data_IF_405551526848
#
_entry.id   IF_405551526848
#
_cell.length_a   1.000
_cell.length_b   1.000
_cell.length_c   1.000
_cell.angle_alpha   90.00
_cell.angle_beta   90.00
_cell.angle_gamma   90.00
#
_symmetry.space_group_name_H-M   'P 1'
#
loop_
_entity.id
_entity.type
_entity.pdbx_description
1 polymer ?
#
# COMPACT_ATOMS: atom_id res chain seq x y z
N UNK A 1 12.63 -34.35 15.15
CA UNK A 1 12.49 -33.95 16.42
C UNK A 1 14.03 -33.70 16.93
N UNK A 2 15.03 -33.95 16.80
CA UNK A 2 16.24 -33.57 17.23
C UNK A 2 17.17 -32.03 16.91
N UNK A 3 16.49 -31.72 16.69
CA UNK A 3 16.86 -29.90 16.12
C UNK A 3 15.50 -29.04 16.79
N UNK A 4 14.77 -29.33 17.27
CA UNK A 4 13.54 -29.36 17.58
C UNK A 4 13.46 -28.88 19.29
N UNK A 5 14.24 -30.37 19.51
CA UNK A 5 14.67 -30.42 21.20
C UNK A 5 16.03 -29.91 21.40
N UNK A 6 16.84 -29.47 20.74
CA UNK A 6 18.41 -28.44 20.65
C UNK A 6 17.58 -27.17 20.92
N UNK A 7 16.58 -26.49 19.96
CA UNK A 7 16.70 -25.18 19.93
C UNK A 7 15.43 -24.92 21.17
N UNK A 8 14.93 -25.73 21.53
CA UNK A 8 14.45 -25.67 23.30
C UNK A 8 15.10 -25.84 24.52
N UNK A 9 16.39 -26.73 24.45
CA UNK A 9 17.41 -26.57 25.22
C UNK A 9 18.38 -25.36 25.27
N UNK A 10 18.04 -24.98 24.27
CA UNK A 10 19.30 -23.26 23.79
C UNK A 10 18.74 -22.42 24.67
N UNK A 11 17.48 -22.13 24.43
CA UNK A 11 16.24 -21.21 25.08
C UNK A 11 16.06 -21.21 26.36
N UNK A 12 16.21 -22.35 26.86
CA UNK A 12 16.13 -22.68 28.39
C UNK A 12 17.77 -22.08 28.89
N UNK A 13 18.59 -22.20 28.64
CA UNK A 13 20.02 -21.87 28.63
C UNK A 13 19.60 -20.49 28.92
N UNK A 14 19.68 -19.83 27.91
CA UNK A 14 19.38 -18.42 27.84
C UNK A 14 18.67 -17.61 28.15
N UNK A 15 17.38 -18.06 28.78
CA UNK A 15 16.32 -17.61 30.12
C UNK A 15 16.62 -17.88 31.27
N UNK A 16 17.85 -18.49 31.43
CA UNK A 16 18.57 -18.95 33.01
C UNK A 16 19.64 -18.27 33.12
N UNK A 17 20.13 -18.09 31.70
CA UNK A 17 22.05 -16.64 32.18
C UNK A 17 20.77 -15.48 32.23
N UNK A 18 19.61 -15.07 31.79
CA UNK A 18 19.41 -14.03 31.51
C UNK A 18 18.42 -13.93 33.26
N UNK A 19 17.75 -14.19 33.59
CA UNK A 19 17.45 -14.39 35.11
C UNK A 19 18.64 -14.58 36.13
N UNK A 20 19.32 -15.10 36.16
CA UNK A 20 20.71 -15.00 37.14
C UNK A 20 21.37 -13.84 36.92
N UNK A 21 21.81 -13.21 35.86
CA UNK A 21 22.32 -11.58 36.00
C UNK A 21 20.91 -10.47 35.86
N UNK A 22 19.35 -10.57 36.09
CA UNK A 22 18.51 -10.13 36.75
C UNK A 22 18.64 -10.10 38.17
N UNK A 23 18.94 -11.03 39.20
CA UNK A 23 18.64 -11.25 40.21
C UNK A 23 20.27 -10.93 41.34
N UNK A 24 21.33 -10.76 40.33
CA UNK A 24 22.65 -10.70 40.61
C UNK A 24 23.09 -8.96 40.15
N UNK A 25 21.64 -8.32 40.03
CA UNK A 25 22.03 -6.32 40.39
C UNK A 25 21.71 -5.58 41.58
N UNK A 26 22.08 -6.36 42.56
CA UNK A 26 22.14 -5.83 43.73
C UNK A 26 22.21 -4.48 43.39
N UNK A 27 20.99 -3.19 43.72
CA UNK A 27 21.71 -1.51 43.55
C UNK A 27 22.46 -1.47 44.71
N UNK A 28 24.24 -1.46 44.44
CA UNK A 28 24.79 -1.37 45.84
C UNK A 28 24.53 0.04 46.05
N UNK A 29 23.92 0.94 46.81
CA UNK A 29 23.74 2.50 47.50
C UNK A 29 24.95 2.72 48.20
N UNK A 30 26.14 2.74 46.95
CA UNK A 30 27.13 3.58 47.68
C UNK A 30 26.80 4.76 48.49
N UNK A 31 27.25 5.08 49.74
CA UNK A 31 27.48 6.36 50.73
C UNK A 31 27.94 7.27 49.61
N UNK A 32 27.45 8.26 49.37
CA UNK A 32 27.40 9.27 48.78
C UNK A 32 29.11 9.92 49.18
N UNK A 33 29.28 9.94 50.55
CA UNK A 33 31.02 10.09 50.84
C UNK A 33 32.06 9.27 49.91
N UNK A 34 31.80 8.13 50.06
CA UNK A 34 32.46 7.17 48.75
C UNK A 34 32.54 7.66 47.25
N UNK A 35 31.27 8.12 46.82
CA UNK A 35 31.59 8.42 45.59
C UNK A 35 32.35 9.82 45.26
N UNK A 36 31.91 10.77 46.68
CA UNK A 36 32.78 12.08 46.41
C UNK A 36 34.39 12.20 46.21
N UNK A 37 34.91 10.75 47.19
CA UNK A 37 35.95 10.28 47.34
C UNK A 37 37.12 10.18 46.41
N UNK A 38 35.96 9.38 45.62
CA UNK A 38 36.51 8.33 44.00
C UNK A 38 36.53 9.69 42.97
N UNK A 39 35.58 10.54 42.86
CA UNK A 39 35.77 12.12 42.05
C UNK A 39 37.09 12.80 42.26
N UNK A 40 37.47 12.69 43.41
CA UNK A 40 38.64 13.28 43.89
C UNK A 40 39.69 12.82 43.58
N UNK A 41 39.76 11.69 43.57
CA UNK A 41 40.87 10.58 43.37
C UNK A 41 41.19 11.29 41.83
N UNK A 42 40.03 10.69 41.20
CA UNK A 42 39.88 10.48 39.96
C UNK A 42 40.25 12.30 38.95
N UNK A 43 39.88 13.34 39.56
CA UNK A 43 40.38 14.61 39.54
C UNK A 43 41.60 14.94 40.11
N UNK A 44 42.43 14.65 40.69
CA UNK A 44 43.82 14.29 41.32
C UNK A 44 44.87 13.55 40.14
N UNK A 45 44.53 12.92 39.76
CA UNK A 45 44.89 11.80 38.43
C UNK A 45 44.92 12.37 37.28
N UNK A 46 43.96 13.53 37.09
CA UNK A 46 43.73 14.22 36.22
C UNK A 46 44.55 15.69 36.27
N UNK A 47 44.74 15.89 37.36
CA UNK A 47 45.67 17.46 37.24
C UNK A 47 44.53 18.08 37.72
N UNK A 48 43.43 18.23 37.83
CA UNK A 48 42.19 19.40 37.41
C UNK A 48 42.04 19.84 38.61
N UNK A 49 42.20 21.06 39.03
CA UNK A 49 41.77 21.88 40.53
C UNK A 49 40.53 22.05 40.32
N UNK A 50 39.41 21.25 41.02
CA UNK A 50 38.16 21.65 41.38
C UNK A 50 37.93 22.57 42.15
N UNK A 51 37.78 23.89 41.86
CA UNK A 51 37.31 24.82 42.63
C UNK A 51 37.18 26.43 41.73
N UNK A 52 36.86 25.94 40.77
CA UNK A 52 36.40 27.72 40.41
C UNK A 52 34.63 27.69 40.88
N UNK A 53 34.58 28.79 41.58
CA UNK A 53 32.41 29.23 41.91
C UNK A 53 32.25 29.69 40.60
N UNK A 54 30.95 29.11 39.74
CA UNK A 54 30.41 29.84 39.18
C UNK A 54 29.25 30.62 39.42
N UNK A 55 29.26 31.94 38.56
CA UNK A 55 28.01 33.07 39.12
C UNK A 55 26.91 32.50 39.95
N UNK A 56 26.78 33.23 40.86
CA UNK A 56 25.52 33.08 41.03
C UNK A 56 23.95 33.41 40.40
N UNK A 57 23.88 33.30 39.28
CA UNK A 57 22.53 33.26 39.03
C UNK A 57 21.90 32.43 37.26
N UNK A 58 22.05 31.40 37.89
CA UNK A 58 21.22 30.59 37.22
C UNK A 58 19.25 30.08 37.70
N UNK A 59 18.77 30.40 36.99
CA UNK A 59 17.52 30.36 37.14
C UNK A 59 16.90 28.31 38.27
N UNK A 60 16.80 28.47 39.35
CA UNK A 60 16.30 27.33 39.47
C UNK A 60 14.68 27.30 39.63
N UNK A 61 13.97 27.28 38.44
CA UNK A 61 12.73 26.57 38.25
C UNK A 61 13.20 25.77 37.32
N UNK A 62 12.91 24.19 37.29
CA UNK A 62 12.50 23.21 36.27
C UNK A 62 11.11 23.88 35.63
N UNK A 63 10.78 24.03 34.64
CA UNK A 63 9.40 24.65 34.43
C UNK A 63 8.34 23.34 34.44
N UNK A 64 7.73 23.96 35.21
CA UNK A 64 6.18 22.86 35.48
C UNK A 64 5.63 22.95 34.53
N UNK A 65 5.83 21.01 34.15
CA UNK A 65 5.22 20.56 33.48
C UNK A 65 3.35 20.46 33.03
N UNK A 66 3.53 22.44 32.33
CA UNK A 66 1.92 22.05 31.08
C UNK A 66 2.68 21.93 29.74
N UNK A 67 3.53 22.76 29.58
CA UNK A 67 3.79 22.78 28.14
C UNK A 67 4.75 21.52 27.78
N UNK A 68 5.23 20.62 28.05
CA UNK A 68 5.61 19.92 26.98
C UNK A 68 4.88 18.58 27.22
N UNK A 69 3.35 18.55 28.37
CA UNK A 69 2.22 17.65 27.79
C UNK A 69 1.66 17.88 26.92
N UNK A 70 1.06 19.59 26.98
CA UNK A 70 0.95 20.33 26.11
C UNK A 70 1.53 20.15 24.68
N UNK A 71 2.83 19.93 24.42
CA UNK A 71 3.13 20.26 23.15
C UNK A 71 3.66 18.18 22.36
N UNK A 72 3.37 17.48 23.70
CA UNK A 72 3.40 16.25 22.83
C UNK A 72 1.85 16.15 22.98
N UNK A 73 0.76 15.90 23.39
CA UNK A 73 -0.11 16.33 23.07
C UNK A 73 -0.68 17.15 21.74
N UNK A 74 -0.11 18.41 21.16
CA UNK A 74 -0.66 18.98 20.07
C UNK A 74 0.13 18.04 19.38
N UNK A 75 1.98 17.46 19.21
CA UNK A 75 2.48 16.95 18.70
C UNK A 75 1.58 15.55 17.80
N UNK A 76 0.87 15.15 19.13
CA UNK A 76 0.27 13.35 18.80
C UNK A 76 -1.09 13.73 18.26
N UNK A 77 -1.73 14.87 18.34
CA UNK A 77 -2.92 15.79 17.81
C UNK A 77 -2.47 16.04 16.58
N UNK A 78 -1.66 16.92 15.98
CA UNK A 78 -1.30 17.17 14.65
C UNK A 78 -1.11 15.64 13.83
N UNK A 79 0.09 14.82 14.61
CA UNK A 79 0.22 13.58 13.75
C UNK A 79 -1.15 12.76 13.95
N UNK A 80 -2.35 12.86 14.90
CA UNK A 80 -3.56 12.25 14.22
C UNK A 80 -4.63 12.86 13.55
N UNK A 81 -4.20 14.39 13.51
CA UNK A 81 -4.63 15.51 12.33
C UNK A 81 -4.32 15.05 10.91
N UNK A 82 -3.93 14.00 10.79
CA UNK A 82 -3.35 13.79 9.41
C UNK A 82 -4.76 13.25 8.78
N UNK A 83 -5.59 14.11 7.87
CA UNK A 83 -6.96 13.46 7.77
C UNK A 83 -6.29 12.06 6.77
N UNK A 84 -6.32 10.63 7.16
CA UNK A 84 -5.93 10.00 7.04
C UNK A 84 -7.47 9.40 5.80
N UNK A 85 -7.64 10.23 4.49
CA UNK A 85 -8.29 9.86 4.00
C UNK A 85 -7.57 9.30 2.91
N UNK A 86 -8.10 7.97 2.49
CA UNK A 86 -7.89 7.12 1.14
C UNK A 86 -8.76 7.26 0.26
N UNK A 87 -7.82 7.67 -0.70
CA UNK A 87 -8.42 7.09 -2.25
C UNK A 87 -8.31 6.08 -2.86
N UNK A 88 -9.46 5.34 -3.48
CA UNK A 88 -9.23 4.21 -4.00
C UNK A 88 -9.55 4.39 -5.73
N UNK A 89 -8.97 3.63 -6.57
CA UNK A 89 -9.02 3.64 -7.60
C UNK A 89 -9.63 2.53 -8.01
N UNK A 90 -10.62 2.33 -8.70
CA UNK A 90 -11.93 0.98 -9.19
C UNK A 90 -12.04 1.33 -10.73
N UNK A 91 -11.12 0.42 -11.31
CA UNK A 91 -11.71 0.69 -13.03
C UNK A 91 -12.80 -0.72 -13.02
N UNK A 92 -14.20 -0.51 -13.81
CA UNK A 92 -14.77 -1.74 -14.51
C UNK A 92 -14.49 -2.09 -15.67
N UNK A 93 -13.51 -3.84 -15.43
CA UNK A 93 -13.39 -3.89 -16.81
C UNK A 93 -14.11 -5.21 -17.36
N UNK A 94 -13.91 -6.21 -18.11
CA UNK A 94 -14.35 -7.39 -18.31
C UNK A 94 -14.37 -8.32 -17.59
N UNK A 95 -15.25 -8.93 -16.87
CA UNK A 95 -14.94 -10.05 -16.45
C UNK A 95 -14.21 -10.87 -16.13
N UNK A 96 -13.14 -11.42 -15.63
CA UNK A 96 -12.04 -12.40 -15.92
C UNK A 96 -12.33 -13.64 -15.97
N UNK A 97 -13.50 -14.17 -15.92
CA UNK A 97 -14.54 -15.23 -16.49
C UNK A 97 -14.89 -15.25 -17.63
N UNK A 98 -15.09 -13.95 -18.47
CA UNK A 98 -14.87 -14.21 -19.69
C UNK A 98 -14.16 -13.99 -20.72
N UNK A 99 -14.36 -15.07 -21.24
CA UNK A 99 -13.34 -15.57 -22.47
C UNK A 99 -13.61 -13.97 -23.54
N UNK A 100 -12.97 -13.11 -23.99
CA UNK A 100 -13.19 -12.02 -24.83
C UNK A 100 -12.68 -12.94 -26.35
N UNK A 101 -13.17 -11.83 -27.21
CA UNK A 101 -13.37 -12.32 -28.55
C UNK A 101 -12.71 -10.92 -29.09
N UNK A 102 -11.51 -11.21 -30.06
CA UNK A 102 -11.33 -9.92 -30.79
C UNK A 102 -12.68 -9.61 -31.79
N UNK A 103 -13.04 -8.49 -32.15
CA UNK A 103 -13.70 -7.94 -33.31
C UNK A 103 -13.30 -8.40 -34.64
N UNK A 104 -14.48 -8.66 -35.47
CA UNK A 104 -13.91 -8.70 -36.93
C UNK A 104 -13.03 -7.30 -37.67
N UNK A 105 -13.37 -6.38 -37.27
CA UNK A 105 -12.60 -5.72 -38.07
C UNK A 105 -11.22 -5.17 -37.29
N UNK A 106 -10.66 -5.89 -36.09
CA UNK A 106 -9.48 -5.61 -35.97
C UNK A 106 -9.46 -4.37 -35.04
N UNK A 107 -10.60 -3.86 -34.44
CA UNK A 107 -10.25 -2.64 -33.66
C UNK A 107 -10.42 -2.67 -32.24
N UNK A 108 -10.56 -3.43 -31.96
CA UNK A 108 -10.77 -4.24 -30.73
C UNK A 108 -11.36 -5.46 -30.24
N UNK A 109 -11.74 -5.34 -28.67
CA UNK A 109 -12.33 -6.47 -28.17
C UNK A 109 -13.72 -6.35 -28.37
N UNK A 110 -14.60 -7.14 -28.26
CA UNK A 110 -16.28 -7.31 -28.58
C UNK A 110 -16.50 -6.81 -26.95
N UNK A 111 -16.91 -5.99 -26.56
CA UNK A 111 -17.63 -5.37 -24.93
C UNK A 111 -19.01 -5.52 -24.74
N UNK A 112 -19.65 -5.43 -26.16
CA UNK A 112 -20.87 -4.89 -26.00
C UNK A 112 -21.92 -6.83 -25.80
N UNK A 113 -22.89 -6.47 -24.86
CA UNK A 113 -23.13 -7.95 -24.19
C UNK A 113 -22.24 -8.72 -23.19
N UNK A 114 -21.20 -8.73 -22.82
CA UNK A 114 -20.28 -8.88 -21.49
C UNK A 114 -20.37 -8.20 -20.23
N UNK A 115 -20.54 -9.58 -19.49
CA UNK A 115 -20.99 -9.09 -18.23
C UNK A 115 -19.06 -8.58 -17.57
N UNK A 116 -19.46 -7.13 -17.08
CA UNK A 116 -18.41 -6.79 -16.38
C UNK A 116 -18.72 -6.93 -14.96
N UNK A 117 -17.11 -6.27 -14.38
CA UNK A 117 -17.34 -6.40 -12.73
C UNK A 117 -15.81 -5.62 -12.22
N UNK A 118 -16.00 -4.92 -11.35
CA UNK A 118 -14.28 -4.47 -10.36
C UNK A 118 -13.75 -5.11 -11.45
N UNK A 119 -12.59 -4.59 -11.30
CA UNK A 119 -10.98 -5.16 -11.69
C UNK A 119 -10.63 -5.78 -10.37
N UNK A 120 -10.28 -7.48 -10.18
CA UNK A 120 -9.96 -7.89 -9.01
C UNK A 120 -8.99 -6.91 -8.34
N UNK A 121 -7.97 -6.34 -8.97
CA UNK A 121 -6.75 -5.53 -8.00
C UNK A 121 -7.42 -4.56 -7.31
N UNK A 122 -8.26 -4.21 -7.87
CA UNK A 122 -8.86 -3.04 -7.21
C UNK A 122 -10.09 -3.34 -6.02
N UNK A 123 -10.36 -4.59 -6.12
CA UNK A 123 -11.20 -5.08 -5.06
C UNK A 123 -10.31 -5.35 -3.71
N UNK A 124 -9.14 -5.92 -4.04
CA UNK A 124 -7.94 -5.87 -3.04
C UNK A 124 -7.76 -4.25 -2.63
N UNK A 125 -7.40 -3.53 -2.85
CA UNK A 125 -6.81 -2.08 -2.73
C UNK A 125 -8.33 -1.32 -2.35
N UNK A 126 -9.34 -1.65 -2.51
CA UNK A 126 -10.51 -1.49 -1.68
C UNK A 126 -10.80 -2.07 -0.31
N UNK A 127 -10.25 -3.06 0.06
CA UNK A 127 -10.60 -3.94 0.99
C UNK A 127 -9.16 -3.58 2.13
N UNK A 128 -8.06 -3.76 1.37
CA UNK A 128 -6.80 -2.99 2.44
C UNK A 128 -7.28 -1.83 3.18
N UNK A 129 -7.75 -0.55 2.44
CA UNK A 129 -8.45 0.27 2.86
C UNK A 129 -9.43 0.37 3.55
N UNK A 130 -10.27 -0.74 3.25
CA UNK A 130 -11.36 -0.59 4.73
C UNK A 130 -10.50 -1.24 5.56
N UNK A 131 -9.63 -2.06 5.77
CA UNK A 131 -9.17 -2.40 6.45
C UNK A 131 -8.28 -1.52 7.71
N UNK A 132 -7.84 -0.60 7.22
CA UNK A 132 -7.25 0.40 7.50
C UNK A 132 -7.82 1.46 8.21
N UNK A 133 -9.27 1.90 7.80
CA UNK A 133 -9.96 2.36 8.64
C UNK A 133 -10.61 1.45 9.66
N UNK A 134 -10.87 0.40 9.27
CA UNK A 134 -11.32 -0.91 10.23
C UNK A 134 -10.13 -0.62 11.72
N UNK A 135 -8.89 -0.34 11.30
CA UNK A 135 -7.96 -0.30 12.42
C UNK A 135 -7.73 1.17 13.29
N UNK A 136 -8.72 1.91 12.94
CA UNK A 136 -8.49 3.30 12.80
C UNK A 136 -7.17 4.00 12.69
N UNK A 137 -6.48 3.52 11.65
CA UNK A 137 -5.08 4.42 10.33
C UNK A 137 -6.08 5.00 9.60
N UNK A 138 -7.13 4.66 8.91
CA UNK A 138 -7.47 5.68 7.88
C UNK A 138 -9.14 6.32 8.13
N UNK A 139 -9.43 7.27 8.36
CA UNK A 139 -10.50 7.90 8.70
C UNK A 139 -11.58 7.90 7.66
N UNK A 140 -11.44 7.83 6.73
CA UNK A 140 -12.73 8.02 5.49
C UNK A 140 -12.01 7.70 3.79
N UNK A 141 -12.96 6.36 3.39
CA UNK A 141 -12.46 5.79 2.21
C UNK A 141 -13.55 6.18 1.43
N UNK A 142 -12.75 6.90 0.10
CA UNK A 142 -13.64 7.40 -0.67
C UNK A 142 -13.02 6.47 -2.22
N UNK A 143 -14.05 5.96 -2.88
CA UNK A 143 -13.96 5.29 -3.94
C UNK A 143 -13.76 6.12 -5.24
N UNK A 144 -13.28 5.91 -6.20
CA UNK A 144 -12.51 7.53 -7.29
C UNK A 144 -13.12 5.96 -8.85
N UNK A 145 -13.68 6.78 -9.87
CA UNK A 145 -13.68 5.97 -10.91
C UNK A 145 -13.57 6.77 -12.14
N UNK A 146 -12.97 7.35 -13.08
CA UNK A 146 -12.86 7.75 -14.37
C UNK A 146 -13.27 6.48 -15.64
N UNK A 147 -14.60 7.06 -16.35
CA UNK A 147 -14.83 6.44 -16.84
C UNK A 147 -16.40 6.61 -17.55
N UNK A 148 -17.17 5.67 -18.82
CA UNK A 148 -18.97 6.29 -18.44
C UNK A 148 -19.91 5.76 -17.91
N UNK A 149 -20.82 6.20 -18.21
CA UNK A 149 -22.35 6.52 -16.88
C UNK A 149 -22.17 4.30 -16.61
N UNK A 150 -21.61 3.73 -17.00
CA UNK A 150 -21.86 2.21 -16.64
C UNK A 150 -21.13 2.15 -15.38
N UNK A 151 -19.38 2.85 -15.41
CA UNK A 151 -18.74 2.84 -14.04
C UNK A 151 -19.47 3.13 -12.70
N UNK A 152 -20.56 3.93 -12.45
CA UNK A 152 -21.19 4.03 -11.36
C UNK A 152 -21.72 2.54 -11.04
N UNK A 153 -21.76 1.52 -11.28
CA UNK A 153 -22.41 -0.10 -10.86
C UNK A 153 -21.03 -0.29 -10.06
N UNK A 154 -19.76 -0.44 -10.78
CA UNK A 154 -18.33 -0.61 -9.82
C UNK A 154 -17.88 0.11 -8.65
N UNK A 155 -18.61 2.01 -8.69
CA UNK A 155 -18.37 2.81 -7.72
C UNK A 155 -19.59 2.11 -6.46
N UNK A 156 -20.78 2.11 -6.90
CA UNK A 156 -21.91 1.15 -6.00
C UNK A 156 -21.41 0.08 -5.40
N UNK A 157 -20.96 -0.88 -5.88
CA UNK A 157 -20.26 -2.20 -5.43
C UNK A 157 -19.02 -1.92 -4.39
N UNK A 158 -18.15 -0.92 -4.79
CA UNK A 158 -17.45 -0.10 -3.60
C UNK A 158 -17.92 0.02 -2.68
N UNK A 159 -18.91 1.17 -2.97
CA UNK A 159 -19.64 1.47 -1.43
C UNK A 159 -20.43 0.86 -1.11
N UNK A 160 -21.25 -0.54 -1.21
CA UNK A 160 -21.51 -1.57 -0.43
C UNK A 160 -20.56 -2.77 0.32
N UNK A 161 -19.21 -2.63 -0.05
CA UNK A 161 -18.14 -3.22 0.71
C UNK A 161 -17.45 -2.49 0.97
N UNK A 162 -17.96 -1.35 1.58
CA UNK A 162 -17.13 -0.64 2.45
C UNK A 162 -16.37 0.75 2.09
N UNK A 163 -16.31 1.45 1.32
CA UNK A 163 -16.29 3.12 1.14
C UNK A 163 -17.38 4.03 1.17
N UNK A 164 -17.38 4.85 2.03
CA UNK A 164 -18.17 5.73 2.64
C UNK A 164 -18.57 7.02 1.97
N UNK A 165 -17.68 7.39 0.73
CA UNK A 165 -18.21 7.89 -0.42
C UNK A 165 -17.55 7.39 -1.65
N UNK A 166 -18.13 7.83 -2.59
CA UNK A 166 -17.38 7.78 -4.20
C UNK A 166 -17.40 9.19 -4.92
N UNK A 167 -16.71 9.15 -6.10
CA UNK A 167 -16.31 10.11 -7.12
C UNK A 167 -16.20 9.44 -8.69
N UNK A 168 -16.91 9.93 -9.00
CA UNK A 168 -17.13 9.53 -10.62
C UNK A 168 -16.66 10.26 -11.35
N UNK A 169 -15.79 10.40 -12.16
CA UNK A 169 -14.94 11.39 -13.17
C UNK A 169 -15.65 10.76 -14.78
N UNK A 170 -16.58 11.79 -15.07
CA UNK A 170 -17.54 11.31 -15.92
C UNK A 170 -16.84 11.50 -18.02
N UNK A 171 -16.56 10.70 -18.37
CA UNK A 171 -16.22 10.80 -20.09
C UNK A 171 -17.59 10.12 -20.51
N UNK A 172 -18.11 10.26 -22.14
CA UNK A 172 -18.13 9.64 -22.93
C UNK A 172 -17.96 8.13 -23.03
N UNK A 173 -18.54 6.94 -23.69
CA UNK A 173 -18.25 5.53 -24.03
C UNK A 173 -17.07 5.81 -24.96
N UNK A 174 -16.82 6.79 -25.90
CA UNK A 174 -16.15 6.54 -26.62
C UNK A 174 -14.87 6.99 -26.18
N UNK A 175 -15.29 8.21 -25.53
CA UNK A 175 -13.82 8.81 -25.08
C UNK A 175 -13.08 7.23 -23.85
N UNK A 176 -13.75 7.04 -22.82
CA UNK A 176 -13.47 6.14 -21.76
C UNK A 176 -12.99 4.98 -22.62
N UNK A 177 -12.90 4.50 -23.68
CA UNK A 177 -12.30 3.59 -24.65
C UNK A 177 -10.84 4.01 -25.07
N UNK A 178 -10.69 5.39 -25.16
CA UNK A 178 -9.69 5.68 -25.20
C UNK A 178 -8.74 5.77 -24.36
N UNK A 179 -9.13 6.21 -22.82
CA UNK A 179 -8.22 6.34 -21.79
C UNK A 179 -6.98 5.42 -21.77
N UNK A 180 -6.15 6.34 -21.44
CA UNK A 180 -4.85 5.55 -21.22
C UNK A 180 -4.04 6.18 -19.35
N UNK A 181 -3.26 4.69 -19.14
CA UNK A 181 -2.87 5.13 -17.57
C UNK A 181 -2.05 6.82 -17.60
N UNK A 182 -1.80 7.39 -18.64
CA UNK A 182 -1.40 9.17 -18.06
C UNK A 182 -3.04 9.89 -17.72
N UNK A 183 -3.79 9.40 -18.47
CA UNK A 183 -4.84 10.16 -18.41
C UNK A 183 -5.59 9.66 -17.15
N UNK A 184 -5.64 8.58 -16.67
CA UNK A 184 -5.69 8.23 -15.41
C UNK A 184 -5.34 9.24 -14.05
N UNK A 185 -3.88 8.89 -14.22
CA UNK A 185 -3.17 9.34 -13.17
C UNK A 185 -3.12 10.87 -13.34
N UNK A 186 -3.15 11.65 -14.44
CA UNK A 186 -2.99 13.23 -14.33
C UNK A 186 -4.96 13.68 -13.51
N UNK A 187 -5.92 13.00 -14.12
CA UNK A 187 -7.48 12.95 -13.53
C UNK A 187 -7.18 12.60 -11.73
N UNK A 188 -6.60 11.55 -11.38
CA UNK A 188 -6.27 11.30 -10.06
C UNK A 188 -5.56 12.54 -9.09
N UNK A 189 -4.47 13.01 -10.08
CA UNK A 189 -4.03 13.81 -9.03
C UNK A 189 -4.43 15.08 -9.02
N UNK A 190 -5.52 15.75 -9.94
CA UNK A 190 -6.29 16.67 -9.78
C UNK A 190 -7.44 16.22 -8.37
N UNK A 191 -7.72 15.07 -8.58
CA UNK A 191 -8.62 15.10 -7.02
C UNK A 191 -7.70 14.74 -5.97
N UNK A 192 -6.60 14.12 -6.03
CA UNK A 192 -6.08 14.21 -4.69
C UNK A 192 -5.14 15.36 -4.03
N UNK A 193 -5.17 16.15 -4.80
CA UNK A 193 -4.73 17.78 -4.70
C UNK A 193 -6.44 18.48 -4.27
N UNK A 194 -7.37 18.40 -4.86
CA UNK A 194 -8.07 18.84 -4.69
C UNK A 194 -8.53 18.52 -3.23
N UNK A 195 -9.14 17.64 -2.78
CA UNK A 195 -10.04 17.11 -1.89
C UNK A 195 -8.63 16.62 -0.18
N UNK A 196 -7.39 16.98 -0.82
CA UNK A 196 -6.52 16.99 -0.07
C UNK A 196 -6.63 15.59 0.77
N UNK A 197 -6.42 13.99 -0.15
CA UNK A 197 -5.95 12.72 -0.01
C UNK A 197 -4.82 12.97 0.33
N UNK A 198 -4.48 11.95 1.77
CA UNK A 198 -2.98 11.60 2.04
C UNK A 198 -2.54 10.25 1.65
N UNK A 199 -3.54 8.94 1.08
CA UNK A 199 -2.79 7.79 0.62
C UNK A 199 -4.04 7.95 -0.75
N UNK A 200 -2.95 7.15 -1.54
CA UNK A 200 -3.83 6.58 -2.85
C UNK A 200 -3.49 5.06 -3.00
N UNK A 201 -4.95 4.11 -2.98
CA UNK A 201 -4.56 2.96 -3.26
C UNK A 201 -4.81 2.49 -4.90
N UNK A 202 -4.48 1.87 -5.19
CA UNK A 202 -4.82 1.21 -6.73
C UNK A 202 -4.44 -0.04 -6.92
N UNK A 203 -5.05 -0.71 -7.55
CA UNK A 203 -4.85 -2.28 -8.30
C UNK A 203 -3.47 -2.28 -8.95
N UNK A 204 -2.75 -3.04 -8.92
CA UNK A 204 -1.36 -3.29 -9.20
C UNK A 204 -1.28 -3.24 -10.91
N UNK A 205 -2.26 -3.74 -11.58
CA UNK A 205 -3.03 -3.51 -13.05
C UNK A 205 -4.26 -3.85 -13.30
N UNK A 206 -5.00 -3.35 -14.48
CA UNK A 206 -6.25 -3.62 -15.04
C UNK A 206 -6.08 -5.08 -16.12
N UNK A 207 -6.88 -5.65 -15.84
CA UNK A 207 -6.71 -7.15 -16.78
C UNK A 207 -7.43 -6.75 -18.41
N UNK A 208 -7.39 -5.29 -18.42
CA UNK A 208 -8.23 -5.27 -19.64
C UNK A 208 -6.50 -4.72 -20.47
N UNK A 209 -6.06 -3.53 -20.03
CA UNK A 209 -4.96 -3.35 -20.64
C UNK A 209 -3.75 -3.67 -20.05
N UNK A 210 -3.20 -4.52 -18.73
CA UNK A 210 -2.85 -5.14 -18.18
C UNK A 210 -1.28 -4.40 -18.45
N UNK A 211 -1.29 -2.70 -18.35
CA UNK A 211 -0.65 -1.65 -18.18
C UNK A 211 0.48 -1.75 -17.25
N UNK A 212 -0.25 -2.22 -16.20
CA UNK A 212 0.77 -1.63 -14.79
C UNK A 212 1.17 -0.02 -14.38
N UNK A 213 1.17 0.61 -15.35
CA UNK A 213 1.38 1.66 -15.50
C UNK A 213 1.01 3.00 -14.27
N UNK A 214 -0.49 3.19 -13.93
CA UNK A 214 -1.19 3.97 -13.55
C UNK A 214 -0.58 4.62 -12.02
N UNK A 215 -0.53 3.68 -11.02
CA UNK A 215 -0.09 3.84 -9.94
C UNK A 215 1.82 4.18 -9.98
N UNK A 216 2.41 3.70 -10.41
CA UNK A 216 3.49 4.48 -10.69
C UNK A 216 3.86 6.21 -11.60
N UNK A 217 3.00 6.26 -12.09
CA UNK A 217 2.73 7.34 -12.95
C UNK A 217 2.58 8.45 -11.68
N UNK A 218 1.03 7.92 -11.86
CA UNK A 218 0.22 9.13 -10.15
C UNK A 218 2.07 9.49 -9.61
N UNK A 219 2.25 8.25 -8.76
CA UNK A 219 3.35 9.15 -7.34
C UNK A 219 4.13 9.88 -8.50
N UNK A 220 4.87 9.51 -9.83
CA UNK A 220 5.44 10.69 -10.09
C UNK A 220 5.42 12.10 -10.46
N UNK A 221 4.16 11.90 -10.59
CA UNK A 221 3.55 13.24 -11.52
C UNK A 221 3.06 14.10 -9.35
N UNK A 222 2.78 13.56 -8.55
CA UNK A 222 2.47 14.10 -7.13
C UNK A 222 3.92 14.15 -6.34
N UNK A 223 5.13 13.81 -6.92
CA UNK A 223 6.46 13.26 -6.22
C UNK A 223 5.86 12.69 -4.63
N UNK A 224 5.39 11.85 -5.06
CA UNK A 224 4.98 11.36 -3.97
C UNK A 224 5.99 9.38 -4.08
N UNK A 225 6.37 9.71 -2.39
CA UNK A 225 7.10 7.80 -1.73
C UNK A 225 5.90 6.82 -3.01
N UNK A 226 6.34 5.60 -3.48
CA UNK A 226 5.48 4.38 -3.86
C UNK A 226 5.35 3.07 -3.22
N UNK A 227 4.82 2.79 -3.04
CA UNK A 227 4.45 1.21 -2.81
C UNK A 227 4.05 0.24 -3.72
N UNK A 228 4.85 -0.46 -4.58
CA UNK A 228 4.02 -1.00 -5.87
C UNK A 228 4.40 -2.92 -5.64
N UNK A 229 3.17 -3.46 -5.86
CA UNK A 229 2.67 -4.18 -5.96
C UNK A 229 2.83 -5.08 -4.12
N UNK A 230 2.31 -4.17 -2.97
CA UNK A 230 2.02 -4.61 -1.99
C UNK A 230 1.66 -5.82 -1.35
N UNK A 231 2.03 -6.94 -1.07
CA UNK A 231 1.60 -8.19 -0.17
C UNK A 231 1.28 -7.98 1.23
N UNK A 232 1.61 -7.19 1.74
CA UNK A 232 1.24 -6.50 3.30
C UNK A 232 1.42 -5.11 3.64
N UNK A 233 0.61 -5.02 4.45
CA UNK A 233 0.43 -3.14 4.85
C UNK A 233 0.62 -3.18 6.30
N UNK A 234 1.64 -2.47 7.18
CA UNK A 234 1.54 -2.00 8.39
C UNK A 234 1.58 -1.09 8.86
N UNK A 235 1.35 -0.48 10.08
CA UNK A 235 1.40 0.84 10.36
C UNK A 235 3.28 0.55 11.04
N UNK A 236 4.21 1.59 10.66
CA UNK A 236 5.18 2.33 10.65
C UNK A 236 6.18 2.91 12.10
N UNK A 237 4.68 3.22 12.31
CA UNK A 237 5.26 4.76 13.69
C UNK A 237 5.34 5.70 12.97
N UNK A 238 5.70 6.97 13.64
CA UNK A 238 6.51 8.14 13.00
C UNK A 238 5.26 8.78 11.77
N UNK A 239 4.41 8.55 11.02
CA UNK A 239 3.66 9.11 10.28
C UNK A 239 4.25 8.05 8.48
N UNK A 240 4.52 7.02 9.28
CA UNK A 240 5.11 6.05 7.89
C UNK A 240 4.42 5.11 7.82
N UNK A 241 4.52 3.68 6.67
CA UNK A 241 3.64 2.46 6.67
C UNK A 241 4.94 1.93 6.35
N UNK A 242 4.98 0.64 6.91
CA UNK A 242 5.44 -1.07 6.36
C UNK A 242 4.89 -1.41 5.24
N UNK A 243 5.78 -1.63 4.46
CA UNK A 243 4.76 -2.09 2.76
C UNK A 243 5.65 -3.35 3.01
N UNK A 244 5.55 -4.66 2.85
CA UNK A 244 6.06 -5.15 1.96
C UNK A 244 5.68 -5.98 0.46
N UNK A 245 6.30 -5.77 -0.25
CA UNK A 245 6.23 -6.14 -1.88
C UNK A 245 6.98 -7.43 -2.03
N UNK A 246 5.64 -7.60 -3.33
CA UNK A 246 6.40 -8.93 -4.16
C UNK A 246 7.02 -8.28 -5.23
N UNK A 247 8.40 -8.74 -5.23
CA UNK A 247 9.55 -8.92 -6.51
C UNK A 247 10.05 -9.81 -7.25
N UNK A 248 10.28 -9.90 -8.12
CA UNK A 248 10.81 -11.61 -8.67
C UNK A 248 11.58 -12.55 -7.53
N UNK A 249 12.35 -11.88 -6.90
CA UNK A 249 13.24 -12.69 -6.02
C UNK A 249 12.45 -13.19 -4.60
N UNK A 250 11.68 -12.98 -4.63
CA UNK A 250 10.65 -13.15 -2.82
C UNK A 250 9.84 -11.70 -2.70
N UNK A 251 10.23 -11.22 -1.85
CA UNK A 251 9.75 -9.99 -0.65
C UNK A 251 10.67 -9.10 -0.38
N UNK A 252 10.17 -7.82 -0.20
CA UNK A 252 11.12 -6.77 -0.14
C UNK A 252 10.36 -5.94 0.66
N UNK A 253 10.67 -5.52 1.70
CA UNK A 253 10.31 -4.05 2.95
C UNK A 253 10.50 -3.37 3.39
N UNK A 254 9.85 -1.64 2.41
CA UNK A 254 9.74 -1.01 2.71
C UNK A 254 9.47 -0.13 3.50
N UNK A 255 10.24 1.08 4.10
CA UNK A 255 9.61 1.79 5.17
C UNK A 255 9.04 3.24 3.41
N UNK A 256 7.42 3.45 3.82
CA UNK A 256 6.84 5.00 2.94
C UNK A 256 6.45 5.85 3.79
N UNK A 257 6.67 7.48 3.73
CA UNK A 257 6.51 7.97 4.59
C UNK A 257 4.87 8.51 3.86
N UNK A 258 3.83 9.01 4.75
CA UNK A 258 2.98 9.66 4.35
C UNK A 258 2.85 11.20 3.73
N UNK A 259 2.32 11.75 2.80
CA UNK A 259 1.32 11.00 1.67
C UNK A 259 2.09 10.46 0.95
N UNK A 260 1.66 8.88 0.78
CA UNK A 260 2.16 7.52 -0.46
C UNK A 260 1.27 6.99 -1.57
N UNK A 261 1.56 6.59 -2.23
CA UNK A 261 0.51 6.13 -3.58
C UNK A 261 1.25 4.37 -3.25
N UNK A 262 0.13 3.36 -3.17
CA UNK A 262 0.32 1.59 -3.02
C UNK A 262 -0.58 1.26 -3.99
N UNK A 263 0.18 0.30 -4.71
CA UNK A 263 -0.45 -0.86 -5.77
C UNK A 263 -0.60 -2.09 -5.07
N UNK A 264 -1.81 -2.46 -4.94
CA UNK A 264 -1.85 -3.98 -4.47
C UNK A 264 -1.61 -5.17 -5.22
N UNK A 265 -0.85 -5.76 -5.11
CA UNK A 265 -0.86 -7.08 -4.82
C UNK A 265 -2.55 -8.47 -5.19
N UNK A 266 -2.22 -9.44 -5.68
CA UNK A 266 -3.14 -10.08 -5.51
C UNK A 266 -3.06 -11.17 -3.91
N UNK A 267 -2.05 -11.17 -3.54
CA UNK A 267 -1.75 -11.38 -2.17
C UNK A 267 -1.82 -11.11 -0.79
N UNK A 268 -2.16 -9.73 -1.40
CA UNK A 268 -2.01 -8.49 -0.41
C UNK A 268 -3.46 -9.17 0.64
N UNK A 269 -4.58 -9.24 0.51
CA UNK A 269 -5.60 -9.49 0.91
C UNK A 269 -6.82 -10.57 0.04
N UNK A 270 -7.90 -11.31 0.62
CA UNK A 270 -9.10 -11.79 0.16
C UNK A 270 -10.17 -10.44 0.38
N UNK A 271 -11.02 -9.88 -0.66
CA UNK A 271 -11.64 -9.11 -0.74
C UNK A 271 -13.11 -9.33 -0.21
N UNK A 272 -13.70 -9.13 0.82
CA UNK A 272 -14.99 -9.05 1.75
C UNK A 272 -16.31 -9.06 0.76
N UNK A 273 -17.38 -9.94 0.67
CA UNK A 273 -18.88 -9.93 -0.20
C UNK A 273 -19.32 -8.77 0.54
N UNK A 274 -19.87 -8.10 -0.54
CA UNK A 274 -21.26 -6.78 -0.17
C UNK A 274 -22.41 -7.68 0.72
N UNK A 275 -22.79 -7.55 2.01
CA UNK A 275 -23.87 -7.89 2.39
C UNK A 275 -24.92 -7.14 1.81
N UNK A 276 -26.51 -8.06 1.44
CA UNK A 276 -27.61 -7.16 1.09
C UNK A 276 -27.84 -6.54 1.64
N UNK A 277 -27.75 -6.26 3.39
CA UNK A 277 -28.49 -5.17 3.83
C UNK A 277 -27.07 -3.03 3.40
N UNK A 278 -25.98 -3.75 2.98
CA UNK A 278 -24.96 -2.92 2.63
C UNK A 278 -25.42 -2.50 1.15
N UNK A 279 -25.29 -3.36 0.63
CA UNK A 279 -25.97 -2.89 -0.90
C UNK A 279 -27.04 -2.24 -0.98
N UNK A 280 -27.83 -2.20 -0.10
CA UNK A 280 -29.10 -1.45 -0.01
C UNK A 280 -29.31 0.23 0.47
N UNK A 281 -28.00 0.05 1.78
CA UNK A 281 -27.08 0.76 2.35
C UNK A 281 -26.22 2.06 0.92
N UNK A 282 -25.88 1.08 0.13
CA UNK A 282 -24.80 1.44 -0.35
C UNK A 282 -25.42 2.84 -1.58
N UNK A 283 -26.73 2.61 -1.72
CA UNK A 283 -27.64 3.26 -2.99
C UNK A 283 -28.12 4.64 -2.25
N UNK A 284 -27.61 4.68 -1.14
CA UNK A 284 -27.80 6.30 -0.51
C UNK A 284 -26.59 7.17 -0.42
N UNK A 285 -25.68 6.30 -0.38
CA UNK A 285 -24.32 6.69 0.13
C UNK A 285 -24.18 7.86 -1.02
N UNK A 286 -23.14 8.58 -0.64
CA UNK A 286 -22.52 10.14 -1.57
C UNK A 286 -22.10 9.79 -2.80
N UNK A 287 -22.71 10.09 -3.98
CA UNK A 287 -21.86 10.09 -5.40
C UNK A 287 -21.46 11.48 -5.63
N UNK A 288 -20.59 11.69 -5.84
CA UNK A 288 -20.23 13.11 -6.55
C UNK A 288 -19.83 12.64 -8.05
N UNK A 289 -20.47 13.04 -8.74
CA UNK A 289 -19.92 13.11 -10.33
C UNK A 289 -19.63 14.28 -10.89
N UNK A 290 -18.84 14.19 -11.56
CA UNK A 290 -18.08 15.15 -12.48
C UNK A 290 -17.26 15.58 -13.52
N UNK A 291 -17.49 15.98 -14.52
CA UNK A 291 -17.50 15.68 -15.45
C UNK A 291 -15.80 16.28 -16.38
N UNK A 292 -15.18 15.93 -16.29
CA UNK A 292 -13.99 15.63 -17.11
C UNK A 292 -13.43 16.77 -17.34
N UNK A 293 -14.23 17.58 -17.71
CA UNK A 293 -14.11 19.06 -18.53
C UNK A 293 -14.02 19.71 -17.28
N UNK A 294 -14.46 19.73 -16.04
CA UNK A 294 -14.24 20.78 -14.89
C UNK A 294 -13.33 20.23 -14.40
N UNK A 295 -12.50 19.74 -14.47
CA UNK A 295 -10.84 19.42 -13.81
C UNK A 295 -10.10 19.62 -15.13
N UNK A 296 -10.24 20.18 -15.82
CA UNK A 296 -8.96 20.72 -17.10
C UNK A 296 -7.70 19.84 -17.30
N UNK A 297 -8.27 18.64 -17.54
CA UNK A 297 -7.32 17.11 -17.72
C UNK A 297 -7.53 17.12 -19.41
N UNK A 298 -6.71 17.38 -20.17
CA UNK A 298 -6.60 16.84 -21.22
C UNK A 298 -6.43 15.43 -21.69
N UNK A 299 -7.44 14.86 -22.39
CA UNK A 299 -7.68 13.23 -21.94
C UNK A 299 -7.47 12.85 -23.77
N UNK A 300 -6.49 13.71 -24.59
CA UNK A 300 -6.16 13.20 -25.86
C UNK A 300 -5.24 12.12 -25.91
N UNK A 301 -5.77 11.23 -26.88
CA UNK A 301 -4.82 9.85 -27.22
C UNK A 301 -3.89 10.15 -27.31
N UNK A 302 -2.23 9.25 -26.68
CA UNK A 302 -1.16 9.72 -27.06
C UNK A 302 -0.47 8.62 -27.78
N UNK A 303 -0.93 7.38 -28.03
CA UNK A 303 -0.85 6.36 -28.24
C UNK A 303 -2.23 5.96 -29.99
N UNK A 304 -2.15 5.16 -30.31
CA UNK A 304 -3.02 4.83 -31.81
C UNK A 304 -2.80 3.24 -31.29
N UNK A 305 -4.22 2.40 -31.49
CA UNK A 305 -4.05 1.19 -31.51
C UNK A 305 -4.38 0.92 -33.24
N UNK A 306 -3.65 0.20 -33.60
CA UNK A 306 -3.54 -0.13 -35.41
C UNK A 306 -4.29 -0.64 -35.48
N UNK A 307 -4.10 -2.21 -34.90
CA UNK A 307 -5.01 -3.58 -34.79
C UNK A 307 -4.87 -3.94 -33.70
N UNK A 308 -5.83 -4.90 -33.40
CA UNK A 308 -5.63 -6.27 -32.01
C UNK A 308 -6.20 -7.52 -33.16
N UNK A 309 -5.59 -8.45 -32.72
CA UNK A 309 -5.31 -9.95 -33.24
C UNK A 309 -5.23 -11.10 -32.18
N UNK A 310 -6.00 -12.00 -32.38
CA UNK A 310 -6.31 -13.02 -31.72
C UNK A 310 -4.73 -13.91 -31.64
N UNK A 311 -4.14 -14.14 -30.46
CA UNK A 311 -2.72 -14.63 -30.38
C UNK A 311 -2.49 -16.38 -31.15
N UNK A 312 -1.63 -16.48 -32.04
CA UNK A 312 -1.18 -17.55 -32.46
C UNK A 312 -1.81 -18.88 -31.80
N UNK A 313 -2.68 -19.66 -32.48
CA UNK A 313 -2.89 -20.73 -32.26
C UNK A 313 -2.34 -22.06 -31.75
N UNK A 314 -2.36 -22.27 -30.41
CA UNK A 314 -1.04 -23.29 -29.99
C UNK A 314 -1.62 -24.58 -30.35
N UNK A 315 -0.34 -24.80 -31.36
CA UNK A 315 -0.23 -26.23 -32.00
C UNK A 315 -0.13 -27.54 -30.58
N UNK A 316 -2.15 -28.53 -31.34
CA UNK A 316 -1.68 -29.33 -30.58
C UNK A 316 0.05 -30.57 -30.41
N UNK A 317 -0.27 -30.76 -29.39
CA UNK A 317 1.07 -31.48 -28.58
C UNK A 317 0.57 -33.04 -28.49
N UNK A 318 2.04 -33.44 -28.61
CA UNK A 318 1.68 -35.18 -28.92
C UNK A 318 2.07 -35.89 -27.28
N UNK A 319 1.69 -37.31 -26.86
CA UNK A 319 2.17 -38.10 -25.79
C UNK A 319 3.29 -38.38 -26.30
N UNK A 320 4.08 -38.63 -25.28
CA UNK A 320 5.00 -39.42 -24.83
C UNK A 320 4.97 -40.87 -24.24
N UNK A 321 5.68 -41.80 -24.86
CA UNK A 321 5.62 -43.10 -24.24
C UNK A 321 6.04 -42.83 -22.77
N UNK A 322 7.73 -42.92 -22.58
CA UNK A 322 8.13 -43.19 -21.27
C UNK A 322 8.98 -41.41 -20.53
N UNK A 323 9.69 -40.92 -20.10
CA UNK A 323 10.81 -39.67 -19.20
C UNK A 323 11.60 -39.65 -20.07
N UNK A 324 12.21 -41.01 -20.61
CA UNK A 324 13.63 -40.55 -21.47
C UNK A 324 13.13 -40.16 -23.22
N UNK A 325 11.74 -40.43 -23.45
CA UNK A 325 11.10 -39.79 -24.54
C UNK A 325 11.23 -38.41 -24.54
N UNK A 326 10.30 -38.34 -23.09
CA UNK A 326 10.12 -36.74 -22.79
C UNK A 326 11.67 -35.96 -23.12
N UNK A 327 12.26 -36.11 -22.45
CA UNK A 327 13.75 -35.36 -21.64
C UNK A 327 14.11 -35.34 -23.56
N UNK A 328 14.56 -36.21 -24.37
CA UNK A 328 14.88 -36.31 -25.70
C UNK A 328 14.32 -35.22 -26.64
N UNK A 329 12.64 -35.17 -26.41
CA UNK A 329 11.71 -34.49 -27.08
C UNK A 329 11.92 -33.05 -26.36
N UNK A 330 12.39 -32.47 -25.27
CA UNK A 330 12.80 -31.57 -24.69
C UNK A 330 14.36 -30.65 -24.81
N UNK A 331 15.18 -31.65 -24.82
CA UNK A 331 16.62 -31.28 -25.29
C UNK A 331 16.54 -30.91 -27.11
N UNK A 332 15.79 -31.87 -28.24
CA UNK A 332 14.90 -31.50 -29.21
C UNK A 332 14.64 -30.29 -29.75
N UNK A 333 13.87 -29.63 -28.68
CA UNK A 333 13.20 -28.33 -28.87
C UNK A 333 13.95 -27.22 -27.77
N UNK A 334 15.24 -27.75 -27.36
CA UNK A 334 16.38 -26.77 -26.85
C UNK A 334 15.29 -25.93 -25.80
N UNK A 335 14.63 -26.65 -25.03
CA UNK A 335 14.10 -26.07 -23.64
C UNK A 335 14.89 -26.66 -22.34
N UNK A 336 15.96 -27.55 -22.49
CA UNK A 336 16.99 -28.24 -21.82
C UNK A 336 18.37 -28.19 -22.74
N UNK A 337 19.29 -27.29 -21.74
CA UNK A 337 21.16 -27.35 -22.47
C UNK A 337 21.26 -28.41 -21.92
N UNK A 338 22.15 -29.45 -23.45
CA UNK A 338 22.19 -30.75 -23.83
C UNK A 338 23.30 -31.19 -22.35
#
# INVERSE_FOLDING_TARGET
MDRFERDFEDLDVTTKTMEKTMDGTTVLNAPKSQVDALIAEAADKAGIELNQELPSNVPTALPTGTQAVSEDKDLTERLAALRNISLVGVKRVVDYAVKIRVKPDRSGVVTEGVQHSMNPFDEIALEEAVKLKEKKLATEVVAFSLGGPKSQEVLRTALAKGADKAIHVQVSDEEASKLESFHVAKTLKKIVESEKFDAVFLGKQAIDDDSSQTAPILAGLLDWPQALYASKVEEGGDGHMKVTREIDGGLDTIKVKIPFVLSADLRLNEPRYATLPNIMKAKKKPLKAIPIKDLGVDIKPQTETIEVTEPPVRQAGGFVEDVAALVAKLKEKGFVKA
#
